data_IF_631292189133
#
_entry.id   IF_631292189133
#
_cell.length_a   1.000
_cell.length_b   1.000
_cell.length_c   1.000
_cell.angle_alpha   90.00
_cell.angle_beta   90.00
_cell.angle_gamma   90.00
#
_symmetry.space_group_name_H-M   'P 1'
#
loop_
_entity.id
_entity.type
_entity.pdbx_description
1 polymer ?
#
# COMPACT_ATOMS: atom_id res chain seq x y z
N UNK A 1 28.50 -4.51 9.36
CA UNK A 1 27.76 -3.59 8.22
C UNK A 1 27.55 -4.40 6.82
N UNK A 2 25.89 -5.19 6.73
CA UNK A 2 25.79 -5.64 5.52
C UNK A 2 26.36 -4.51 4.29
N UNK A 3 26.40 -5.13 2.88
CA UNK A 3 26.18 -4.30 1.89
C UNK A 3 24.92 -3.69 1.65
N UNK A 4 25.07 -2.52 1.43
CA UNK A 4 23.67 -1.76 0.77
C UNK A 4 23.66 -1.40 -0.36
N UNK A 5 22.69 -2.17 -1.33
CA UNK A 5 22.53 -2.43 -2.49
C UNK A 5 21.29 -0.97 -2.71
N UNK A 6 21.03 -0.25 -3.74
CA UNK A 6 20.99 1.15 -3.96
C UNK A 6 19.76 1.29 -5.55
N UNK A 7 18.64 1.30 -5.31
CA UNK A 7 17.83 1.27 -6.35
C UNK A 7 16.92 2.77 -6.52
N UNK A 8 17.33 2.72 -7.93
CA UNK A 8 16.85 4.28 -8.27
C UNK A 8 15.43 3.81 -8.69
N UNK A 9 14.21 4.36 -8.48
CA UNK A 9 12.87 4.32 -8.88
C UNK A 9 12.10 5.79 -8.85
N UNK A 10 11.22 5.68 -9.44
CA UNK A 10 9.94 6.44 -9.36
C UNK A 10 9.07 6.76 -8.03
N UNK A 11 9.07 7.46 -7.61
CA UNK A 11 7.56 7.27 -6.38
C UNK A 11 6.29 7.75 -7.59
N UNK A 12 5.61 6.92 -7.50
CA UNK A 12 4.02 7.02 -7.74
C UNK A 12 3.40 6.02 -7.28
N UNK A 13 2.66 6.81 -6.48
CA UNK A 13 1.63 6.16 -5.10
C UNK A 13 0.42 6.50 -5.09
N UNK A 14 -0.32 5.70 -5.50
CA UNK A 14 -1.96 5.63 -3.98
C UNK A 14 -1.61 5.74 -2.77
N UNK A 15 -0.46 4.51 -1.92
CA UNK A 15 -0.66 4.72 -0.35
C UNK A 15 -0.04 5.96 0.50
N UNK A 16 0.49 7.02 -0.07
CA UNK A 16 0.92 8.63 0.66
C UNK A 16 -0.18 9.41 -0.43
N UNK A 17 -0.82 8.96 -1.63
CA UNK A 17 -1.11 10.07 -1.94
C UNK A 17 -0.72 10.93 -2.63
N UNK A 18 0.75 10.18 -3.05
CA UNK A 18 1.61 11.32 -3.82
C UNK A 18 1.59 11.22 -5.27
N UNK A 19 1.21 11.97 -6.23
CA UNK A 19 1.43 11.88 -7.37
C UNK A 19 2.02 12.70 -8.00
N UNK A 20 3.11 13.00 -7.33
CA UNK A 20 4.40 13.76 -7.93
C UNK A 20 5.49 13.08 -8.54
N UNK A 21 5.87 11.83 -9.13
CA UNK A 21 6.84 11.18 -9.91
C UNK A 21 7.74 11.58 -9.37
N UNK A 22 8.37 11.69 -8.31
CA UNK A 22 9.64 12.21 -7.66
C UNK A 22 10.66 11.22 -7.57
N UNK A 23 11.87 11.09 -8.26
CA UNK A 23 12.75 10.04 -8.41
C UNK A 23 13.21 9.81 -7.30
N UNK A 24 13.74 8.76 -6.51
CA UNK A 24 13.92 8.01 -5.38
C UNK A 24 14.82 7.09 -5.49
N UNK A 25 16.17 7.43 -4.37
CA UNK A 25 16.85 6.20 -4.20
C UNK A 25 16.45 5.44 -2.88
N UNK A 26 16.04 4.09 -3.38
CA UNK A 26 15.79 2.62 -2.38
C UNK A 26 17.35 2.11 -1.81
N UNK A 27 17.50 2.26 -0.37
CA UNK A 27 18.57 1.71 0.23
C UNK A 27 18.30 0.14 0.72
N UNK A 28 18.85 -0.48 0.46
CA UNK A 28 18.83 -1.64 1.13
C UNK A 28 19.79 -2.62 1.68
N UNK A 29 19.91 -3.16 2.56
CA UNK A 29 20.33 -4.06 3.37
C UNK A 29 19.50 -5.41 3.72
N UNK A 30 20.26 -6.57 3.29
CA UNK A 30 20.13 -7.41 3.55
C UNK A 30 18.57 -7.97 3.20
N UNK A 31 17.74 -7.01 1.69
CA UNK A 31 16.49 -7.23 1.80
C UNK A 31 15.30 -6.43 2.35
N UNK A 32 16.07 -5.64 3.74
CA UNK A 32 15.14 -4.54 4.06
C UNK A 32 15.96 -3.01 3.53
N UNK A 33 14.25 -2.20 3.41
CA UNK A 33 14.46 -1.03 3.09
C UNK A 33 14.80 -0.37 4.68
N UNK A 34 16.24 0.42 3.86
CA UNK A 34 16.73 0.94 5.55
C UNK A 34 16.80 2.92 5.03
N UNK A 35 16.99 3.04 4.07
CA UNK A 35 16.54 4.58 3.91
C UNK A 35 16.21 5.15 2.48
N UNK A 36 15.38 6.11 2.26
CA UNK A 36 14.91 6.81 1.01
C UNK A 36 15.51 8.50 1.13
N UNK A 37 16.12 8.27 -0.18
CA UNK A 37 16.63 10.20 -0.66
C UNK A 37 15.91 9.90 -1.95
N UNK A 38 16.37 11.46 -2.15
CA UNK A 38 15.59 11.51 -3.43
C UNK A 38 17.09 11.81 -4.34
N UNK A 39 16.77 11.37 -5.55
CA UNK A 39 17.35 10.62 -6.65
C UNK A 39 18.01 12.29 -6.93
N UNK A 40 19.67 12.36 -7.14
CA UNK A 40 19.59 13.77 -8.04
C UNK A 40 19.99 13.94 -9.55
N UNK A 41 20.31 12.99 -9.52
CA UNK A 41 19.89 12.54 -11.40
C UNK A 41 18.54 12.23 -11.69
N UNK A 42 17.45 12.56 -11.74
CA UNK A 42 16.02 12.91 -11.60
C UNK A 42 15.75 14.20 -12.10
N UNK A 43 15.17 14.13 -13.43
CA UNK A 43 15.61 15.70 -13.73
C UNK A 43 14.35 16.65 -13.33
N UNK A 44 12.94 16.09 -13.10
CA UNK A 44 11.91 16.99 -11.70
C UNK A 44 12.56 17.40 -10.57
N UNK A 45 13.18 16.22 -9.59
CA UNK A 45 12.74 16.67 -8.29
C UNK A 45 14.40 16.91 -7.68
N UNK A 46 16.00 16.62 -9.19
CA UNK A 46 17.20 16.70 -8.03
C UNK A 46 17.46 16.53 -7.30
N UNK A 47 17.48 15.61 -6.85
CA UNK A 47 17.61 15.30 -5.31
C UNK A 47 16.96 15.80 -3.86
N UNK A 48 15.71 16.49 -4.64
CA UNK A 48 14.84 16.66 -3.23
C UNK A 48 13.62 16.02 -2.92
N UNK A 49 13.43 15.26 -1.95
CA UNK A 49 12.46 14.86 -1.36
C UNK A 49 11.47 15.84 0.06
N UNK A 50 9.80 14.68 -0.32
CA UNK A 50 9.22 15.46 0.69
C UNK A 50 9.07 14.56 1.88
N UNK A 51 9.16 15.18 3.25
CA UNK A 51 8.83 14.58 4.23
C UNK A 51 8.21 13.03 4.61
N UNK A 52 7.46 12.93 3.99
CA UNK A 52 6.67 11.72 3.50
C UNK A 52 7.19 10.73 2.97
N UNK A 53 7.87 11.05 1.64
CA UNK A 53 9.12 9.98 0.98
C UNK A 53 10.08 9.68 2.05
N UNK A 54 10.92 10.57 2.69
CA UNK A 54 12.06 10.61 3.63
C UNK A 54 11.66 9.26 5.17
N UNK A 55 10.53 9.42 5.13
CA UNK A 55 9.75 8.75 6.50
C UNK A 55 9.47 7.33 5.71
N UNK A 56 9.46 6.83 4.26
CA UNK A 56 8.76 5.58 4.04
C UNK A 56 8.85 4.86 5.03
N UNK A 57 10.24 4.19 5.55
CA UNK A 57 10.56 3.04 6.53
C UNK A 57 10.04 2.96 7.37
N UNK A 58 9.21 3.75 8.12
CA UNK A 58 8.57 3.90 9.44
C UNK A 58 7.19 3.92 8.90
N UNK A 59 7.04 3.77 7.86
CA UNK A 59 5.37 3.90 7.18
C UNK A 59 5.83 2.09 6.84
N UNK A 60 6.44 1.62 5.76
CA UNK A 60 6.45 0.06 5.73
C UNK A 60 7.08 -0.66 6.47
N UNK A 61 7.45 -0.62 8.01
CA UNK A 61 7.55 -1.48 8.91
C UNK A 61 7.15 -0.62 10.35
N UNK A 62 5.79 -0.31 10.31
CA UNK A 62 5.20 0.25 10.92
C UNK A 62 4.38 -0.78 12.21
N UNK A 63 4.37 -0.82 13.39
CA UNK A 63 4.19 -2.13 14.39
C UNK A 63 2.67 -2.76 13.84
N UNK A 64 1.64 -1.58 13.52
CA UNK A 64 0.37 -1.53 13.22
C UNK A 64 0.27 -2.02 11.47
N UNK A 65 1.08 -2.15 11.01
CA UNK A 65 0.75 -2.61 9.39
C UNK A 65 -0.21 -3.62 9.49
N UNK A 66 -1.24 -3.91 8.50
CA UNK A 66 -1.52 -4.92 8.21
C UNK A 66 -1.39 -5.91 7.53
N UNK A 67 -0.58 -7.13 7.38
CA UNK A 67 -0.16 -7.65 6.51
C UNK A 67 -0.71 -9.26 6.34
N UNK A 68 -1.80 -9.10 6.42
CA UNK A 68 -2.89 -10.24 6.51
C UNK A 68 -4.24 -9.39 6.19
N UNK A 69 -5.14 -10.59 5.21
CA UNK A 69 -6.40 -10.25 5.27
C UNK A 69 -6.96 -10.10 6.60
N UNK A 70 -8.40 -8.82 6.73
CA UNK A 70 -8.86 -9.25 8.14
C UNK A 70 -10.42 -9.14 8.15
N UNK A 71 -11.04 -10.10 8.98
CA UNK A 71 -12.99 -10.09 8.38
C UNK A 71 -13.26 -9.41 9.51
N UNK A 72 -14.47 -8.64 9.93
CA UNK A 72 -14.93 -7.82 11.17
C UNK A 72 -15.72 -8.91 11.71
N UNK A 73 -15.49 -9.11 12.81
CA UNK A 73 -16.28 -9.94 13.73
C UNK A 73 -17.25 -9.01 14.46
N UNK A 74 -16.85 -7.97 15.03
CA UNK A 74 -18.01 -7.03 15.36
C UNK A 74 -19.02 -6.46 14.52
N UNK A 75 -20.45 -5.49 15.25
CA UNK A 75 -21.04 -4.54 14.78
C UNK A 75 -20.13 -3.61 14.13
N UNK A 76 -20.79 -3.12 12.95
CA UNK A 76 -19.80 -1.57 12.29
C UNK A 76 -19.80 -0.71 13.32
N UNK A 77 -18.57 -0.52 13.12
CA UNK A 77 -18.20 0.48 13.89
C UNK A 77 -17.26 0.49 15.11
N UNK A 78 -17.90 -0.98 15.64
CA UNK A 78 -16.90 -1.38 16.99
C UNK A 78 -15.14 -0.87 16.66
N UNK A 79 -15.03 -1.49 15.41
CA UNK A 79 -13.24 -1.67 15.08
C UNK A 79 -12.64 -2.95 15.16
N UNK A 80 -13.56 -4.69 15.72
CA UNK A 80 -13.08 -5.72 16.17
C UNK A 80 -13.33 -7.18 14.73
N UNK A 81 -11.75 -6.56 14.61
CA UNK A 81 -11.09 -7.54 12.85
C UNK A 81 -10.27 -8.93 13.69
N UNK A 82 -10.78 -10.15 12.74
CA UNK A 82 -9.97 -11.06 12.88
C UNK A 82 -9.06 -11.40 11.69
N UNK A 83 -8.01 -11.85 11.86
CA UNK A 83 -7.09 -12.22 10.14
C UNK A 83 -7.49 -13.64 9.93
N UNK A 84 -7.65 -13.57 8.59
CA UNK A 84 -7.79 -14.71 8.19
C UNK A 84 -7.23 -15.07 6.75
N UNK A 85 -7.00 -16.23 6.26
CA UNK A 85 -6.38 -16.58 5.02
C UNK A 85 -6.23 -15.86 4.19
N UNK A 86 -5.85 -15.78 2.84
CA UNK A 86 -6.12 -15.01 2.19
C UNK A 86 -7.16 -15.99 0.72
N UNK A 87 -6.90 -16.82 0.93
CA UNK A 87 -8.17 -18.08 0.44
C UNK A 87 -9.36 -17.64 1.01
N UNK A 88 -9.45 -18.07 2.13
CA UNK A 88 -11.00 -17.41 3.11
C UNK A 88 -11.17 -16.31 2.55
N UNK A 89 -10.55 -15.13 2.39
CA UNK A 89 -10.92 -13.47 2.18
C UNK A 89 -11.38 -13.34 0.49
N UNK A 90 -10.76 -14.26 -0.40
CA UNK A 90 -11.04 -13.88 -1.58
C UNK A 90 -12.60 -14.79 -2.00
N UNK A 91 -12.64 -15.98 -1.20
CA UNK A 91 -14.17 -17.00 -1.19
C UNK A 91 -15.41 -15.74 0.00
N UNK A 92 -14.62 -15.50 0.73
CA UNK A 92 -15.86 -14.52 0.79
C UNK A 92 -16.22 -13.29 0.27
N UNK A 93 -15.26 -13.04 -0.64
CA UNK A 93 -15.62 -11.99 -1.39
C UNK A 93 -16.26 -12.09 -2.73
N UNK A 94 -16.06 -13.27 -3.26
CA UNK A 94 -16.67 -13.99 -4.20
C UNK A 94 -18.39 -13.98 -3.66
N UNK A 95 -18.45 -14.59 -2.74
CA UNK A 95 -19.65 -15.22 -2.31
C UNK A 95 -21.07 -14.14 -1.96
N UNK A 96 -20.38 -13.51 -1.23
CA UNK A 96 -20.55 -11.29 -1.06
C UNK A 96 -21.20 -10.65 -2.52
N UNK A 97 -19.89 -10.57 -3.32
CA UNK A 97 -20.36 -10.14 -4.45
C UNK A 97 -20.83 -10.83 -5.65
N UNK A 98 -20.98 -12.20 -5.65
CA UNK A 98 -21.86 -12.89 -6.27
C UNK A 98 -23.47 -12.81 -6.14
N UNK A 99 -23.76 -12.81 -4.99
CA UNK A 99 -25.12 -13.35 -3.76
C UNK A 99 -25.45 -11.51 -4.81
N UNK A 100 -24.97 -10.43 -4.35
CA UNK A 100 -25.11 -8.97 -4.25
C UNK A 100 -25.92 -9.36 -6.07
N UNK A 101 -24.48 -9.50 -7.20
CA UNK A 101 -25.42 -9.32 -7.81
C UNK A 101 -26.61 -10.46 -9.05
N UNK A 102 -26.66 -11.38 -8.15
CA UNK A 102 -27.70 -12.83 -8.51
C UNK A 102 -28.40 -12.15 -8.13
N UNK A 103 -29.00 -11.21 -6.89
CA UNK A 103 -29.76 -11.00 -6.31
C UNK A 103 -30.16 -9.59 -7.34
N UNK A 104 -29.58 -8.67 -6.90
CA UNK A 104 -29.72 -7.10 -7.36
C UNK A 104 -29.36 -6.81 -8.90
N UNK A 105 -28.79 -7.67 -9.43
CA UNK A 105 -28.24 -7.46 -11.09
C UNK A 105 -26.93 -6.74 -10.68
N UNK A 106 -26.07 -6.79 -11.93
CA UNK A 106 -24.66 -6.28 -11.48
C UNK A 106 -24.45 -5.19 -11.60
N UNK A 107 -24.89 -3.96 -11.84
CA UNK A 107 -25.24 -2.74 -11.65
C UNK A 107 -25.22 -2.33 -9.73
N UNK A 108 -25.33 -3.08 -9.44
CA UNK A 108 -25.86 -2.63 -7.42
C UNK A 108 -24.20 -3.17 -7.27
N UNK A 109 -23.16 -2.98 -8.10
CA UNK A 109 -21.96 -3.10 -7.29
C UNK A 109 -21.19 -1.87 -8.21
N UNK A 110 -20.64 -1.17 -7.13
CA UNK A 110 -20.11 0.08 -7.77
C UNK A 110 -18.53 -0.13 -6.97
N UNK A 111 -17.21 -0.36 -7.74
CA UNK A 111 -16.48 0.27 -7.55
C UNK A 111 -15.84 1.75 -7.28
N UNK A 112 -15.30 2.21 -6.37
CA UNK A 112 -14.98 3.46 -6.12
C UNK A 112 -13.50 3.84 -5.90
N UNK A 113 -12.85 4.61 -6.88
CA UNK A 113 -11.47 4.43 -6.69
C UNK A 113 -10.92 5.53 -6.73
N UNK A 114 -10.12 5.84 -5.86
CA UNK A 114 -8.96 7.65 -5.93
C UNK A 114 -7.99 7.67 -7.53
N UNK A 115 -8.15 9.02 -7.16
CA UNK A 115 -7.29 8.96 -8.44
C UNK A 115 -6.85 8.84 -9.55
N UNK A 116 -7.28 9.05 -10.60
CA UNK A 116 -6.78 8.90 -12.25
C UNK A 116 -5.58 9.41 -12.55
#
# INVERSE_FOLDING_TARGET
MGKIDVYPTTAWSAGTGCHGGCGQNLHVEDGKLVKVEGNEDHPWNQGRSCPRALAMTQYVYHKDRITQPQIRVGERGEGKFEPISWDEALDYCEEKMGGIRDEYGAESVIFVQGTG
#
